data_IF_207221905108
#
_entry.id   IF_207221905108
#
_cell.length_a   1.000
_cell.length_b   1.000
_cell.length_c   1.000
_cell.angle_alpha   90.00
_cell.angle_beta   90.00
_cell.angle_gamma   90.00
#
_symmetry.space_group_name_H-M   'P 1'
#
loop_
_entity.id
_entity.type
_entity.pdbx_description
1 polymer ?
#
# COMPACT_ATOMS: atom_id res chain seq x y z
N UNK A 1 20.97 4.69 4.16
CA UNK A 1 20.39 3.90 4.35
C UNK A 1 18.57 4.17 4.65
N UNK A 2 17.88 4.16 4.23
CA UNK A 2 16.74 3.69 4.28
C UNK A 2 15.72 2.90 5.18
N UNK A 3 15.49 4.17 6.44
CA UNK A 3 14.55 3.06 7.66
C UNK A 3 13.24 2.95 7.41
N UNK A 4 12.79 2.23 7.38
CA UNK A 4 11.20 1.51 6.93
C UNK A 4 10.88 1.41 8.16
N UNK A 5 10.01 1.57 8.31
CA UNK A 5 9.07 1.31 9.57
C UNK A 5 7.39 0.81 9.51
N UNK A 6 7.13 -0.37 9.72
CA UNK A 6 5.79 -0.90 9.65
C UNK A 6 4.95 -0.17 10.91
N UNK A 7 3.67 0.38 10.92
CA UNK A 7 2.79 1.29 11.27
C UNK A 7 1.73 -0.02 11.63
N UNK A 8 0.65 -0.47 12.96
CA UNK A 8 0.11 -0.77 13.16
C UNK A 8 -1.00 0.13 12.94
N UNK A 9 -2.50 -0.34 12.84
CA UNK A 9 -3.79 0.70 12.71
C UNK A 9 -4.07 1.04 14.41
N UNK A 10 -4.15 0.15 15.14
CA UNK A 10 -3.79 0.68 16.69
C UNK A 10 -3.14 1.93 17.39
N UNK A 11 -1.88 1.29 16.65
CA UNK A 11 -1.05 2.78 16.48
C UNK A 11 -1.32 4.18 16.45
N UNK A 12 -1.76 4.03 15.25
CA UNK A 12 -2.41 5.37 14.71
C UNK A 12 -3.89 5.56 14.92
N UNK A 13 -4.54 5.01 15.99
CA UNK A 13 -5.81 5.43 16.69
C UNK A 13 -7.01 4.58 15.88
N UNK A 14 -6.70 4.07 14.34
CA UNK A 14 -7.66 3.02 13.34
C UNK A 14 -7.92 2.13 14.37
N UNK A 15 -9.05 2.14 13.64
CA UNK A 15 -10.10 0.70 14.27
C UNK A 15 -9.88 -0.33 12.90
N UNK A 16 -9.60 -1.30 13.61
CA UNK A 16 -9.96 -2.57 12.61
C UNK A 16 -10.89 -3.16 11.31
N UNK A 17 -12.02 -2.30 12.00
CA UNK A 17 -12.72 -2.14 11.32
C UNK A 17 -13.02 -0.79 10.54
N UNK A 18 -11.98 0.16 10.60
CA UNK A 18 -11.90 1.21 9.20
C UNK A 18 -12.35 1.36 7.79
N UNK A 19 -13.01 1.80 7.12
CA UNK A 19 -13.01 2.10 5.77
C UNK A 19 -11.91 2.15 4.96
N UNK A 20 -11.78 1.45 3.81
CA UNK A 20 -10.56 1.63 2.92
C UNK A 20 -10.29 3.38 2.38
N UNK A 21 -11.41 4.06 2.52
CA UNK A 21 -11.41 5.84 2.62
C UNK A 21 -10.79 6.27 3.50
N UNK A 22 -11.57 5.72 4.56
CA UNK A 22 -10.52 6.65 6.23
C UNK A 22 -8.76 5.99 6.03
N UNK A 23 -8.79 4.68 5.90
CA UNK A 23 -7.23 4.27 5.94
C UNK A 23 -6.35 5.25 4.92
N UNK A 24 -7.32 5.14 2.99
CA UNK A 24 -6.36 5.49 2.53
C UNK A 24 -6.11 7.23 2.36
N UNK A 25 -7.00 8.32 3.47
CA UNK A 25 -7.05 9.53 3.30
C UNK A 25 -6.00 9.37 4.41
N UNK A 26 -5.75 8.85 5.32
CA UNK A 26 -4.91 9.20 7.11
C UNK A 26 -3.88 8.72 6.56
N UNK A 27 -3.31 7.59 5.56
CA UNK A 27 -2.24 7.19 4.74
C UNK A 27 -1.73 8.71 4.40
N UNK A 28 -2.66 8.97 3.03
CA UNK A 28 -1.99 10.32 2.25
C UNK A 28 -1.32 11.52 3.02
N UNK A 29 -2.52 11.76 4.44
CA UNK A 29 -2.13 13.08 5.17
C UNK A 29 -1.06 12.51 5.80
N UNK A 30 -0.28 11.49 6.23
CA UNK A 30 0.75 11.51 7.15
C UNK A 30 2.11 10.74 6.15
N UNK A 31 2.07 10.80 4.73
CA UNK A 31 2.83 10.32 3.63
C UNK A 31 3.54 8.99 4.42
N UNK A 32 2.10 7.77 4.11
CA UNK A 32 2.07 6.80 4.50
C UNK A 32 2.20 6.23 2.98
N UNK A 33 2.95 4.94 3.32
CA UNK A 33 2.33 3.89 1.63
C UNK A 33 1.33 2.47 2.61
N UNK A 34 0.48 2.15 1.85
CA UNK A 34 -0.72 0.94 2.52
C UNK A 34 0.30 0.07 1.77
N UNK A 35 0.62 -0.94 2.47
CA UNK A 35 0.84 -2.21 1.57
C UNK A 35 -0.21 -3.31 1.99
N UNK A 36 -0.45 -4.02 1.02
CA UNK A 36 -2.25 -4.87 1.07
C UNK A 36 -1.53 -6.07 0.52
N UNK A 37 -2.77 -7.40 0.24
CA UNK A 37 -2.53 -8.59 -0.70
C UNK A 37 -4.01 -8.38 -0.86
N UNK A 38 -5.10 -7.53 -0.48
CA UNK A 38 -6.15 -7.79 -0.98
C UNK A 38 -6.41 -7.01 -2.18
N UNK A 39 -6.45 -8.07 -3.10
CA UNK A 39 -6.56 -7.66 -4.52
C UNK A 39 -8.30 -7.38 -5.19
N UNK A 40 -8.96 -7.60 -4.38
CA UNK A 40 -11.05 -7.34 -4.64
C UNK A 40 -11.97 -6.78 -3.20
N UNK A 41 -11.59 -5.99 -3.26
CA UNK A 41 -12.74 -5.55 -2.65
C UNK A 41 -13.88 -4.36 -3.61
N UNK A 42 -15.21 -4.61 -3.59
CA UNK A 42 -16.09 -4.18 -4.54
C UNK A 42 -17.09 -3.55 -3.84
N UNK A 43 -17.02 -2.24 -3.73
CA UNK A 43 -17.85 -1.55 -3.18
C UNK A 43 -17.51 0.23 -2.96
N UNK A 44 -18.54 0.98 -2.78
CA UNK A 44 -18.71 2.60 -2.86
C UNK A 44 -17.10 3.01 -2.36
N UNK A 45 -17.16 2.48 -1.28
CA UNK A 45 -15.75 3.18 -0.09
C UNK A 45 -14.53 1.47 -0.54
N UNK A 46 -13.79 0.91 -1.51
CA UNK A 46 -13.52 0.10 -2.16
C UNK A 46 -12.21 1.11 -2.00
N UNK A 47 -10.91 0.44 -1.94
CA UNK A 47 -9.57 1.14 -2.05
C UNK A 47 -9.47 1.66 -3.62
N UNK A 48 -10.18 0.62 -4.62
CA UNK A 48 -10.14 0.83 -5.84
C UNK A 48 -11.13 2.40 -5.93
N UNK A 49 -11.82 2.85 -5.41
CA UNK A 49 -12.92 3.28 -5.73
C UNK A 49 -12.46 4.90 -4.85
N UNK A 50 -11.83 4.56 -3.89
CA UNK A 50 -10.97 5.90 -3.08
C UNK A 50 -9.76 6.74 -3.89
N UNK A 51 -9.28 5.54 -4.81
CA UNK A 51 -8.29 6.37 -5.17
C UNK A 51 -8.22 6.60 -6.95
N UNK A 52 -10.02 6.01 -7.38
CA UNK A 52 -9.87 6.77 -8.42
C UNK A 52 -11.01 8.13 -8.51
N UNK A 53 -11.59 8.46 -7.48
CA UNK A 53 -12.35 9.64 -6.76
C UNK A 53 -10.97 10.79 -6.52
N UNK A 54 -10.36 9.94 -5.57
CA UNK A 54 -9.63 10.77 -4.69
C UNK A 54 -7.82 10.97 -5.07
N UNK A 55 -8.06 10.24 -5.70
CA UNK A 55 -6.19 10.41 -6.47
C UNK A 55 -5.46 11.62 -6.73
N UNK A 56 -4.70 12.15 -6.21
CA UNK A 56 -4.20 13.49 -7.19
C UNK A 56 -2.48 12.84 -7.47
N UNK A 57 -1.94 13.85 -8.80
CA UNK A 57 -0.56 13.27 -9.13
C UNK A 57 0.33 13.57 -7.90
N UNK A 58 0.30 13.83 -6.36
CA UNK A 58 0.89 13.77 -6.01
C UNK A 58 0.52 12.45 -4.79
N UNK A 59 -0.53 11.61 -5.20
CA UNK A 59 -0.30 10.47 -3.86
C UNK A 59 0.35 9.51 -3.71
N UNK A 60 0.80 9.27 -3.10
CA UNK A 60 1.28 8.15 -2.56
C UNK A 60 0.86 6.81 -3.37
N UNK A 61 1.56 5.71 -3.91
CA UNK A 61 1.06 4.40 -4.14
C UNK A 61 0.34 3.71 -3.55
N UNK A 62 -0.42 2.64 -3.42
CA UNK A 62 -1.19 1.30 -2.77
C UNK A 62 -0.13 0.11 -3.08
N UNK A 63 0.83 -0.27 -2.67
CA UNK A 63 1.35 -1.43 -2.59
C UNK A 63 0.61 -2.92 -2.55
N UNK A 64 0.24 -3.75 -3.38
CA UNK A 64 -0.46 -4.74 -3.42
C UNK A 64 0.93 -6.08 -3.87
N UNK A 65 0.55 -7.00 -2.67
CA UNK A 65 1.22 -8.24 -2.74
C UNK A 65 1.25 -9.21 -3.69
N UNK A 66 1.11 -9.16 -4.43
CA UNK A 66 0.36 -10.27 -5.68
C UNK A 66 0.22 -11.88 -4.84
N UNK A 67 1.13 -12.63 -4.24
CA UNK A 67 0.59 -13.70 -3.58
C UNK A 67 1.51 -13.81 -2.44
N UNK A 68 0.43 -13.69 -1.49
CA UNK A 68 0.61 -13.84 0.26
C UNK A 68 1.30 -15.01 0.35
N UNK A 69 0.41 -16.70 -0.21
CA UNK A 69 1.01 -18.33 0.06
C UNK A 69 2.38 -18.50 -0.47
N UNK A 70 3.10 -17.89 -1.15
CA UNK A 70 4.33 -17.95 -1.63
C UNK A 70 5.24 -16.69 -1.29
N UNK A 71 4.85 -15.62 -0.78
CA UNK A 71 5.10 -14.59 0.15
C UNK A 71 5.73 -15.45 1.40
N UNK A 72 4.36 -16.34 2.15
CA UNK A 72 4.92 -16.67 3.20
C UNK A 72 5.35 -18.18 2.97
N UNK A 73 5.63 -18.90 1.60
CA UNK A 73 6.71 -20.29 1.97
C UNK A 73 7.96 -20.45 0.85
N UNK A 74 8.04 -19.12 0.13
CA UNK A 74 8.91 -19.29 -1.00
C UNK A 74 10.00 -17.98 -0.72
N UNK A 75 11.14 -18.25 -0.15
CA UNK A 75 12.43 -16.98 0.18
C UNK A 75 12.69 -16.32 -1.02
N UNK A 76 13.03 -17.01 -2.08
CA UNK A 76 13.02 -16.10 -3.42
C UNK A 76 12.21 -15.26 -3.91
N UNK A 77 10.68 -15.82 -3.70
CA UNK A 77 9.54 -14.80 -3.94
C UNK A 77 9.70 -13.80 -2.68
N UNK A 78 9.55 -13.60 -1.61
CA UNK A 78 9.84 -12.51 -0.75
C UNK A 78 11.15 -11.77 -0.83
N UNK A 79 11.96 -12.33 -1.38
CA UNK A 79 13.16 -11.25 -1.58
C UNK A 79 12.82 -10.21 -2.34
N UNK A 80 12.16 -10.88 -3.93
CA UNK A 80 11.56 -9.81 -5.15
C UNK A 80 10.73 -9.01 -4.69
N UNK A 81 9.61 -9.57 -3.12
CA UNK A 81 8.78 -8.65 -2.78
C UNK A 81 9.54 -7.20 -1.83
N UNK A 82 10.54 -7.48 -1.27
CA UNK A 82 11.67 -6.84 -0.57
C UNK A 82 12.39 -6.17 -1.54
N UNK A 83 12.97 -6.10 -2.11
CA UNK A 83 13.76 -5.58 -3.43
C UNK A 83 12.52 -4.37 -4.11
N UNK A 84 11.94 -5.10 -4.59
CA UNK A 84 10.64 -3.93 -5.34
C UNK A 84 10.44 -2.76 -4.45
N UNK A 85 10.01 -3.01 -2.75
CA UNK A 85 9.52 -2.37 -2.19
C UNK A 85 10.52 -1.70 -1.84
N UNK A 86 11.28 -1.68 -1.90
CA UNK A 86 12.84 -1.19 -0.97
C UNK A 86 13.06 -0.15 -2.76
N UNK A 87 12.81 -0.20 -4.21
CA UNK A 87 12.98 0.30 -5.29
C UNK A 87 11.82 1.49 -5.37
N UNK A 88 10.61 0.97 -5.10
CA UNK A 88 9.38 2.46 -4.69
C UNK A 88 9.77 3.10 -3.65
N UNK A 89 10.51 2.90 -2.72
CA UNK A 89 10.43 3.64 -1.26
C UNK A 89 11.50 4.82 -2.11
N UNK A 90 12.34 4.21 -2.61
CA UNK A 90 14.03 5.02 -3.08
C UNK A 90 13.57 6.01 -4.13
N UNK A 91 12.77 5.23 -5.29
CA UNK A 91 12.22 6.53 -6.28
C UNK A 91 10.81 6.94 -6.28
N UNK A 92 10.11 6.95 -5.18
CA UNK A 92 8.94 7.21 -5.14
C UNK A 92 8.28 8.57 -5.81
N UNK A 93 9.26 9.36 -5.84
CA UNK A 93 8.66 10.56 -7.00
C UNK A 93 7.95 9.58 -8.48
N UNK A 94 8.47 8.75 -8.95
CA UNK A 94 8.22 8.38 -10.34
C UNK A 94 6.98 7.61 -9.68
N UNK A 95 6.93 7.25 -8.39
CA UNK A 95 5.27 6.04 -8.52
C UNK A 95 4.32 6.95 -7.95
N UNK A 96 4.22 8.44 -7.72
CA UNK A 96 3.04 9.13 -7.13
C UNK A 96 1.94 9.51 -8.38
N UNK A 97 0.83 9.06 -8.11
CA UNK A 97 -0.17 8.94 -9.29
C UNK A 97 -0.74 8.43 -9.56
N UNK A 98 0.32 7.26 -9.62
CA UNK A 98 -0.10 5.21 -10.16
C UNK A 98 -0.86 4.96 -9.44
N UNK A 99 -1.68 5.43 -8.86
CA UNK A 99 -2.77 4.57 -7.20
C UNK A 99 -2.16 3.01 -6.94
N UNK A 100 -1.91 2.15 -7.71
CA UNK A 100 -2.10 0.98 -7.44
C UNK A 100 -0.76 0.20 -7.87
N UNK A 101 0.07 -0.17 -7.07
CA UNK A 101 1.60 -1.24 -7.70
C UNK A 101 1.62 -2.41 -7.48
N UNK A 102 0.78 -3.51 -8.07
CA UNK A 102 1.31 -4.77 -7.94
C UNK A 102 3.26 -5.37 -7.97
N UNK A 103 3.49 -5.48 -6.85
CA UNK A 103 5.03 -5.92 -6.52
C UNK A 103 4.43 -8.03 -6.33
N UNK A 104 5.36 -8.83 -6.70
CA UNK A 104 5.55 -10.33 -6.37
C UNK A 104 5.01 -10.12 -5.08
#
# INVERSE_FOLDING_TARGET
MISIRFILFEEVGLAVTSDDRVVWRYAQANQMILITANRSMKGKDSLEQVMREENTPTSLPVVTIGNIERLLAEPDYRDRCVNRLVDIVVNIEDYQGARRIFIP
#
